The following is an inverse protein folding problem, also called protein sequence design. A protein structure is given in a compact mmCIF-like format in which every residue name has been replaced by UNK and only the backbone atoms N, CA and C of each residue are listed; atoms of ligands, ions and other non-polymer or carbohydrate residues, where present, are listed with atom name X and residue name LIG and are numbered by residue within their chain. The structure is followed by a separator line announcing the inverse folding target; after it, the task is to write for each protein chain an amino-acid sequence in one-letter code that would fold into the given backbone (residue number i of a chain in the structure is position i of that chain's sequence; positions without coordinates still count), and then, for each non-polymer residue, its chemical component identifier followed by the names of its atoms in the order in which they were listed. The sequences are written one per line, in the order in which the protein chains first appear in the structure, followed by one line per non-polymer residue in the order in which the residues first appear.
data_IF_533439118960
#
_entry.id   IF_533439118960
#
_cell.length_a   1.000
_cell.length_b   1.000
_cell.length_c   1.000
_cell.angle_alpha   90.00
_cell.angle_beta   90.00
_cell.angle_gamma   90.00
#
_symmetry.space_group_name_H-M   'P 1'
#
loop_
_entity.id
_entity.type
_entity.pdbx_description
1 polymer ?
#
# COMPACT_ATOMS: atom_id res chain seq x y z
N UNK A 1 -3.44 -5.29 4.40
CA UNK A 1 -2.36 -4.77 2.82
C UNK A 1 -2.39 -5.79 2.16
N UNK A 2 -2.36 -5.88 0.82
CA UNK A 2 -2.12 -6.92 -0.15
C UNK A 2 -1.66 -6.02 -1.52
N UNK A 3 -1.21 -6.62 -2.45
CA UNK A 3 -0.68 -6.10 -3.57
C UNK A 3 -1.63 -5.98 -4.95
N UNK A 4 -1.81 -5.01 -5.20
CA UNK A 4 -2.62 -4.99 -6.59
C UNK A 4 -2.06 -3.89 -7.52
N UNK A 5 -2.77 -4.32 -8.89
CA UNK A 5 -2.21 -3.70 -10.16
C UNK A 5 -3.76 -4.00 -10.94
N UNK A 6 -3.13 -2.99 -12.15
CA UNK A 6 -4.79 -3.41 -12.88
C UNK A 6 -4.28 -4.11 -14.21
N UNK A 7 -5.37 -4.32 -14.80
CA UNK A 7 -5.23 -5.05 -16.41
C UNK A 7 -4.13 -4.36 -16.82
N UNK A 8 -3.93 -3.68 -17.15
CA UNK A 8 -2.97 -2.54 -18.14
C UNK A 8 -1.31 -3.11 -17.86
N UNK A 9 -1.51 -3.00 -16.31
CA UNK A 9 -0.22 -3.62 -15.66
C UNK A 9 0.65 -4.77 -16.38
N UNK A 10 -1.14 -5.78 -16.15
CA UNK A 10 -0.50 -7.08 -16.04
C UNK A 10 -0.66 -7.27 -17.42
N UNK A 11 -1.61 -6.65 -18.86
CA UNK A 11 -1.21 -6.95 -20.02
C UNK A 11 0.23 -6.47 -20.64
N UNK A 12 1.26 -5.60 -19.85
CA UNK A 12 2.17 -5.15 -19.88
C UNK A 12 3.34 -5.63 -19.68
N UNK A 13 3.27 -6.71 -18.27
CA UNK A 13 4.83 -6.49 -17.55
C UNK A 13 4.19 -8.67 -17.17
N UNK A 14 3.60 -8.77 -17.48
CA UNK A 14 2.45 -10.19 -17.16
C UNK A 14 2.17 -10.23 -15.39
N UNK A 15 1.50 -10.82 -15.45
CA UNK A 15 1.28 -11.31 -13.47
C UNK A 15 2.55 -11.87 -13.03
N UNK A 16 2.65 -10.55 -11.76
CA UNK A 16 3.79 -11.58 -11.13
C UNK A 16 3.39 -12.42 -9.93
N UNK A 17 4.54 -13.35 -10.13
CA UNK A 17 4.45 -14.83 -8.71
C UNK A 17 5.62 -14.30 -8.00
N UNK A 18 5.18 -14.68 -6.69
CA UNK A 18 6.40 -14.56 -5.56
C UNK A 18 7.73 -15.48 -5.81
N UNK A 19 7.54 -16.44 -6.18
CA UNK A 19 8.73 -16.99 -6.65
C UNK A 19 9.14 -17.20 -8.51
N UNK A 20 8.96 -16.04 -8.75
CA UNK A 20 8.56 -15.89 -10.64
C UNK A 20 10.01 -14.60 -10.94
N UNK A 21 10.35 -14.56 -11.99
CA UNK A 21 11.47 -13.09 -12.34
C UNK A 21 10.61 -11.89 -11.93
N UNK A 22 11.29 -11.20 -11.01
CA UNK A 22 10.81 -10.04 -10.17
C UNK A 22 11.11 -8.83 -11.38
N UNK A 23 12.65 -9.30 -11.82
CA UNK A 23 13.05 -7.97 -12.46
C UNK A 23 12.45 -7.41 -12.97
N UNK A 24 11.60 -7.71 -13.78
CA UNK A 24 10.65 -6.80 -14.95
C UNK A 24 9.74 -6.00 -14.21
N UNK A 25 8.97 -6.24 -12.85
CA UNK A 25 8.24 -6.01 -12.50
C UNK A 25 8.40 -4.48 -11.68
N UNK A 26 7.19 -3.69 -11.74
CA UNK A 26 7.40 -2.43 -10.57
C UNK A 26 6.71 -2.19 -9.97
N UNK A 27 7.14 -1.58 -8.65
CA UNK A 27 6.41 -1.44 -7.25
C UNK A 27 6.47 0.00 -7.18
N UNK A 28 5.29 0.54 -6.73
CA UNK A 28 5.34 2.32 -6.13
C UNK A 28 5.85 2.40 -4.58
N UNK A 29 6.91 2.74 -4.48
CA UNK A 29 7.72 2.35 -2.91
C UNK A 29 6.71 3.80 -2.35
N UNK A 30 6.57 3.78 -0.81
CA UNK A 30 6.26 5.09 0.09
C UNK A 30 7.10 5.60 0.96
N UNK A 31 7.32 6.84 1.16
CA UNK A 31 8.64 7.18 1.99
C UNK A 31 9.78 6.47 1.60
N UNK A 32 10.52 6.02 2.68
CA UNK A 32 11.90 5.31 2.74
C UNK A 32 11.71 3.90 2.15
N UNK A 33 12.71 4.10 0.88
CA UNK A 33 12.83 2.75 0.19
C UNK A 33 13.52 1.69 1.14
N UNK A 34 14.64 1.88 1.34
CA UNK A 34 15.25 0.76 2.43
C UNK A 34 14.32 0.01 3.50
N UNK A 35 13.65 1.01 3.96
CA UNK A 35 12.62 0.50 4.76
C UNK A 35 11.78 -0.78 4.00
N UNK A 36 11.46 -0.36 2.98
CA UNK A 36 10.17 -0.53 2.13
C UNK A 36 11.02 -2.09 1.46
N UNK A 37 11.75 -2.19 1.10
CA UNK A 37 12.68 -3.61 0.89
C UNK A 37 13.19 -4.34 1.76
N UNK A 38 13.07 -3.69 3.13
CA UNK A 38 13.94 -4.43 4.08
C UNK A 38 12.44 -5.26 4.81
N UNK A 39 11.22 -4.58 4.65
CA UNK A 39 9.88 -5.08 4.88
C UNK A 39 9.41 -6.22 4.13
N UNK A 40 9.65 -6.21 2.43
CA UNK A 40 8.91 -7.00 1.27
C UNK A 40 10.03 -8.14 1.32
N UNK A 41 11.26 -8.14 1.83
CA UNK A 41 12.00 -9.14 2.13
C UNK A 41 11.41 -10.65 3.05
N UNK A 42 11.13 -9.62 4.30
CA UNK A 42 10.45 -10.79 5.01
C UNK A 42 9.26 -11.42 5.12
N UNK A 43 8.04 -10.54 3.76
CA UNK A 43 7.33 -11.40 3.00
C UNK A 43 7.01 -12.23 2.10
N UNK A 44 8.78 -12.21 1.90
CA UNK A 44 9.03 -13.20 0.28
C UNK A 44 9.27 -13.05 -0.81
N UNK A 45 9.61 -11.63 -0.74
CA UNK A 45 10.07 -10.36 -1.97
C UNK A 45 11.29 -10.21 -1.71
N UNK A 46 12.29 -10.77 -2.46
CA UNK A 46 13.25 -9.92 -2.40
C UNK A 46 13.71 -8.76 -3.77
N UNK A 47 13.58 -8.04 -3.48
CA UNK A 47 12.93 -6.58 -4.67
C UNK A 47 14.63 -5.27 -4.39
N UNK A 48 14.84 -4.81 -5.45
CA UNK A 48 15.71 -4.20 -5.44
C UNK A 48 15.33 -2.69 -6.07
N UNK A 49 16.46 -1.53 -6.01
CA UNK A 49 15.99 -0.64 -6.35
C UNK A 49 15.23 -0.23 -8.09
N UNK A 50 15.97 -0.93 -9.05
CA UNK A 50 15.20 -1.50 -9.83
C UNK A 50 13.68 -1.83 -9.89
N UNK A 51 13.19 -2.25 -8.79
CA UNK A 51 12.18 -2.48 -9.19
C UNK A 51 11.35 -1.41 -8.54
N UNK A 52 11.77 -0.07 -8.45
CA UNK A 52 11.04 1.22 -7.52
C UNK A 52 11.52 2.21 -8.29
N UNK A 53 10.99 2.48 -9.77
CA UNK A 53 11.39 3.68 -10.89
C UNK A 53 10.32 4.32 -10.57
N UNK A 54 9.27 4.05 -9.47
CA UNK A 54 8.29 5.45 -9.15
C UNK A 54 8.51 4.64 -7.61
N UNK A 55 8.41 6.70 -7.20
CA UNK A 55 8.33 6.92 -5.62
C UNK A 55 7.56 8.23 -5.36
N UNK A 56 6.42 8.12 -4.05
CA UNK A 56 6.08 9.07 -3.95
C UNK A 56 5.53 9.44 -2.12
N UNK A 57 5.63 10.48 -1.47
CA UNK A 57 5.20 10.47 -0.46
C UNK A 57 3.74 10.42 -0.07
N UNK A 58 3.33 10.55 -1.02
CA UNK A 58 1.80 10.81 -1.32
C UNK A 58 0.87 9.70 -1.59
N UNK A 59 -0.16 8.59 -1.01
CA UNK A 59 -0.81 7.30 -1.26
C UNK A 59 -1.74 8.03 -2.13
N UNK A 60 -1.73 8.67 -2.57
CA UNK A 60 -2.97 8.99 -3.96
C UNK A 60 -2.32 9.02 -5.07
N UNK A 61 -0.83 9.81 -4.83
CA UNK A 61 -0.20 9.39 -6.05
C UNK A 61 0.56 8.47 -6.78
N UNK A 62 0.80 7.37 -5.55
CA UNK A 62 1.02 5.83 -5.61
C UNK A 62 0.45 5.61 -6.55
N UNK A 63 -0.92 5.22 -5.95
CA UNK A 63 -2.53 4.52 -6.78
C UNK A 63 -2.68 5.12 -7.85
N UNK A 64 -2.66 6.36 -8.23
CA UNK A 64 -2.88 7.03 -9.74
C UNK A 64 -1.51 6.32 -10.65
N UNK A 65 -0.52 6.38 -10.29
CA UNK A 65 0.71 5.91 -11.05
C UNK A 65 0.30 4.56 -11.11
N UNK A 66 -0.08 3.54 -10.25
CA UNK A 66 -1.18 1.93 -10.71
C UNK A 66 -2.10 2.20 -10.92
N UNK A 67 -3.04 2.86 -11.05
CA UNK A 67 -3.99 3.18 -12.05
C UNK A 67 -3.60 3.28 -13.43
N UNK A 68 -3.11 4.10 -13.72
CA UNK A 68 -2.14 3.91 -15.02
C UNK A 68 -1.49 2.98 -15.50
N UNK A 69 -1.22 1.71 -15.00
CA UNK A 69 -0.29 0.74 -15.50
C UNK A 69 1.21 0.66 -15.26
N UNK A 70 1.34 1.53 -14.55
CA UNK A 70 2.92 2.06 -14.60
C UNK A 70 3.70 0.89 -13.26
N UNK A 71 2.72 0.20 -12.14
CA UNK A 71 3.41 -0.05 -11.16
C UNK A 71 2.35 -1.30 -10.30
N UNK A 72 2.79 -1.69 -9.80
CA UNK A 72 1.89 -2.74 -8.54
C UNK A 72 2.16 -1.61 -7.20
N UNK A 73 0.55 -1.42 -6.73
CA UNK A 73 0.75 -0.48 -5.47
C UNK A 73 0.49 -1.66 -4.16
N UNK A 74 0.70 -1.00 -3.28
CA UNK A 74 0.07 -1.90 -1.92
C UNK A 74 -0.70 -1.18 -1.10
N UNK A 75 -2.31 -1.81 -1.16
CA UNK A 75 -3.37 -1.63 -0.79
C UNK A 75 -3.83 -2.02 0.37
N UNK A 76 -4.88 -1.54 1.12
CA UNK A 76 -5.21 -1.53 1.99
C UNK A 76 -6.82 -2.52 1.20
N UNK A 77 -7.36 -3.30 1.82
CA UNK A 77 -8.26 -4.10 0.94
C UNK A 77 -10.22 -3.12 0.85
N UNK A 78 -10.23 -2.20 1.70
CA UNK A 78 -10.52 -1.45 2.02
C UNK A 78 -11.00 -0.62 1.23
N UNK A 79 -9.93 -0.10 0.63
CA UNK A 79 -9.46 1.11 -0.18
C UNK A 79 -9.67 0.38 -1.69
N UNK A 80 -9.13 -0.73 -1.65
CA UNK A 80 -8.87 -1.20 -3.20
C UNK A 80 -10.60 -1.58 -3.55
N UNK A 81 -11.38 -2.15 -2.80
CA UNK A 81 -12.59 -2.36 -3.08
C UNK A 81 -13.49 -0.72 -3.77
N UNK A 82 -13.00 0.56 -3.60
CA UNK A 82 -13.55 1.66 -4.13
C UNK A 82 -12.92 1.88 -5.65
N UNK A 83 -11.68 1.23 -6.06
CA UNK A 83 -11.53 1.25 -7.71
C UNK A 83 -11.79 0.00 -7.78
N UNK A 84 -12.88 -0.34 -8.60
CA UNK A 84 -12.97 -1.76 -9.08
C UNK A 84 -12.24 -1.78 -10.41
N UNK A 85 -11.34 -1.03 -10.89
CA UNK A 85 -10.22 -1.97 -11.84
C UNK A 85 -8.82 -2.42 -11.11
N UNK A 86 -8.52 -2.56 -9.67
CA UNK A 86 -7.38 -2.73 -9.18
C UNK A 86 -8.35 -4.67 -8.87
N UNK A 87 -7.52 -5.35 -9.31
CA UNK A 87 -7.84 -6.25 -8.92
C UNK A 87 -6.00 -6.72 -8.23
N UNK A 88 -6.36 -8.22 -7.18
CA UNK A 88 -5.04 -8.53 -5.86
C UNK A 88 -3.85 -9.27 -6.75
N UNK A 89 -3.04 -8.99 -6.72
CA UNK A 89 -1.66 -10.00 -7.76
C UNK A 89 -0.80 -10.26 -6.49
N UNK A 90 -0.34 -11.14 -6.92
CA UNK A 90 0.68 -12.04 -5.47
C UNK A 90 0.25 -12.49 -4.54
N UNK A 91 -1.11 -12.92 -4.85
CA UNK A 91 -1.90 -14.32 -3.93
C UNK A 91 -1.65 -14.99 -3.27
N UNK A 92 -0.37 -15.48 -3.51
CA UNK A 92 0.50 -16.93 -2.57
C UNK A 92 0.86 -15.80 -1.53
N UNK A 93 1.43 -14.33 -1.69
CA UNK A 93 1.64 -13.61 -0.27
C UNK A 93 0.73 -13.65 0.58
N UNK A 94 0.67 -13.90 2.29
CA UNK A 94 0.26 -13.45 3.37
C UNK A 94 -0.54 -12.19 3.32
N UNK A 95 -1.87 -11.60 3.65
CA UNK A 95 -1.90 -10.34 3.68
C UNK A 95 -1.12 -9.78 5.26
N UNK A 96 -0.83 -8.74 5.03
CA UNK A 96 0.25 -8.22 6.08
C UNK A 96 -0.84 -6.80 6.81
N UNK A 97 -0.52 -6.64 7.91
CA UNK A 97 -0.93 -5.51 8.66
C UNK A 97 0.48 -4.64 8.96
N UNK A 98 -0.30 -3.18 8.90
CA UNK A 98 0.43 -1.96 9.31
C UNK A 98 -0.06 -1.12 10.67
N UNK A 99 0.63 -1.07 11.51
CA UNK A 99 0.04 -0.63 12.40
C UNK A 99 -0.22 1.10 12.07
N UNK A 100 -1.16 1.49 11.72
CA UNK A 100 -1.55 3.03 11.85
C UNK A 100 -2.20 3.43 12.90
N UNK A 101 -1.17 4.69 13.27
CA UNK A 101 -1.08 5.36 14.77
C UNK A 101 -2.51 6.43 14.70
N UNK A 102 -3.36 7.30 15.40
CA UNK A 102 -3.92 8.06 15.49
C UNK A 102 -3.35 8.80 16.97
N UNK A 103 -2.76 9.88 16.53
CA UNK A 103 -2.51 10.58 17.74
C UNK A 103 -2.75 12.24 17.48
N UNK A 104 -3.33 12.61 19.21
CA UNK A 104 -3.27 14.26 19.26
C UNK A 104 -2.51 14.80 20.18
N UNK A 105 -1.96 15.69 19.97
CA UNK A 105 -1.13 16.66 20.74
C UNK A 105 -2.12 16.54 22.41
N UNK A 106 -1.12 15.96 23.38
CA UNK A 106 -1.30 15.84 24.90
C UNK A 106 -2.37 17.25 25.46
N UNK A 107 -2.32 18.50 24.79
CA UNK A 107 -3.15 19.67 25.30
C UNK A 107 -4.36 19.74 24.18
N UNK A 108 -4.61 19.09 23.67
CA UNK A 108 -5.18 19.73 22.59
C UNK A 108 -6.77 18.07 23.00
N UNK A 109 -5.87 16.81 23.76
CA UNK A 109 -7.03 15.62 24.50
C UNK A 109 -7.85 16.89 25.52
N UNK A 110 -7.90 17.89 25.78
CA UNK A 110 -8.65 18.18 26.84
C UNK A 110 -10.09 18.96 26.14
N UNK A 111 -9.59 19.34 25.15
CA UNK A 111 -10.81 19.74 24.07
C UNK A 111 -12.03 18.91 23.89
N UNK A 112 -12.98 19.40 24.26
CA UNK A 112 -14.21 18.38 24.46
C UNK A 112 -14.97 18.08 22.11
N UNK A 113 -14.66 19.11 21.96
CA UNK A 113 -14.27 18.95 20.32
C UNK A 113 -13.35 17.67 19.68
N UNK A 114 -11.96 18.04 20.10
CA UNK A 114 -11.05 17.46 19.50
C UNK A 114 -11.20 16.35 20.06
N UNK A 115 -11.53 15.61 20.65
CA UNK A 115 -11.96 14.04 22.08
C UNK A 115 -13.13 13.67 20.29
N UNK A 116 -14.21 14.56 20.48
CA UNK A 116 -15.32 13.34 19.63
C UNK A 116 -14.37 13.30 18.34
N UNK A 117 -13.79 14.22 17.73
CA UNK A 117 -13.29 13.60 16.14
C UNK A 117 -12.46 12.70 16.67
N UNK A 118 -11.76 12.77 17.74
CA UNK A 118 -10.45 11.50 17.72
C UNK A 118 -11.22 10.31 17.55
N UNK A 119 -12.45 10.09 18.66
CA UNK A 119 -13.32 9.08 19.17
C UNK A 119 -13.65 8.21 17.42
N UNK A 120 -14.40 10.04 16.83
CA UNK A 120 -14.79 9.12 15.52
C UNK A 120 -13.91 8.77 14.48
N UNK A 121 -12.69 9.19 14.54
CA UNK A 121 -11.52 8.32 13.52
C UNK A 121 -10.91 7.30 14.04
N UNK A 122 -10.86 7.01 15.66
CA UNK A 122 -10.20 5.62 16.25
C UNK A 122 -11.89 4.42 15.96
N UNK A 123 -12.90 4.84 16.11
CA UNK A 123 -13.92 4.21 15.62
C UNK A 123 -13.84 3.57 14.29
N UNK A 124 -14.14 4.87 13.56
CA UNK A 124 -13.94 4.19 11.82
C UNK A 124 -12.78 3.40 11.24
N UNK A 125 -11.09 4.26 11.45
CA UNK A 125 -10.37 3.36 12.07
C UNK A 125 -10.08 1.63 12.35
N UNK A 126 -10.76 1.53 13.71
CA UNK A 126 -10.46 0.27 13.81
C UNK A 126 -11.70 -1.17 13.25
N UNK A 127 -12.41 -0.42 12.27
CA UNK A 127 -13.52 -1.00 12.00
C UNK A 127 -14.27 -1.54 13.12
N UNK A 128 -14.65 -0.84 13.66
CA UNK A 128 -15.75 -1.06 14.54
C UNK A 128 -16.96 -0.09 14.46
#
# INVERSE_FOLDING_TARGET
MRFYAVDEYITRYGTPHQNGDMSAHQFVSFGDFERIVGYLKLVGLDLSQKNFRYASNSQLVEWEIARKGHAIAIMNDNIATKFPEFQPVLAEIEPFSIPVWLVAHRELQTSRRIRLVFDILADALSGR
#
